data_IF_009232907926
#
_entry.id   IF_009232907926
#
_cell.length_a   1.000
_cell.length_b   1.000
_cell.length_c   1.000
_cell.angle_alpha   90.00
_cell.angle_beta   90.00
_cell.angle_gamma   90.00
#
_symmetry.space_group_name_H-M   'P 1'
#
loop_
_entity.id
_entity.type
_entity.pdbx_description
1 polymer ?
#
# COMPACT_ATOMS: atom_id res chain seq x y z
N UNK A 1 -8.27 6.40 26.52
CA UNK A 1 -10.09 5.78 26.38
C UNK A 1 -9.76 4.23 26.52
N UNK A 2 -10.07 3.29 27.60
CA UNK A 2 -10.62 2.32 27.12
C UNK A 2 -11.27 1.23 26.79
N UNK A 3 -11.15 0.58 25.65
CA UNK A 3 -12.75 0.15 24.82
C UNK A 3 -13.18 -0.87 25.22
N UNK A 4 -14.82 -0.78 25.09
CA UNK A 4 -15.92 -1.89 25.73
C UNK A 4 -15.34 -3.32 25.17
N UNK A 5 -15.32 -4.05 26.47
CA UNK A 5 -15.07 -5.45 26.66
C UNK A 5 -13.29 -5.87 26.41
N UNK A 6 -12.68 -5.05 26.90
CA UNK A 6 -10.88 -4.99 26.58
C UNK A 6 -10.28 -3.90 27.46
N UNK A 7 -9.14 -4.54 28.60
CA UNK A 7 -8.30 -3.68 29.76
C UNK A 7 -7.25 -2.67 28.42
N UNK A 8 -7.11 -3.28 27.51
CA UNK A 8 -6.12 -2.82 26.31
C UNK A 8 -6.82 -1.51 25.76
N UNK A 9 -6.22 -0.11 25.86
CA UNK A 9 -6.44 0.94 25.11
C UNK A 9 -5.94 0.78 24.01
N UNK A 10 -6.60 1.69 22.96
CA UNK A 10 -6.63 1.50 21.48
C UNK A 10 -5.18 1.56 20.73
N UNK A 11 -4.60 2.02 21.65
CA UNK A 11 -2.93 2.03 20.81
C UNK A 11 -2.03 0.22 21.20
N UNK A 12 -2.83 -0.42 22.05
CA UNK A 12 -2.76 -2.01 22.73
C UNK A 12 -3.57 -2.86 22.27
N UNK A 13 -4.39 -2.65 21.66
CA UNK A 13 -5.52 -3.36 21.62
C UNK A 13 -5.23 -4.90 20.82
N UNK A 14 -4.19 -4.58 19.77
CA UNK A 14 -3.65 -5.77 19.24
C UNK A 14 -2.83 -6.69 19.71
N UNK A 15 -2.61 -6.24 20.89
CA UNK A 15 -1.89 -7.15 22.60
C UNK A 15 -2.65 -8.11 23.27
N UNK A 16 -4.19 -7.88 23.11
CA UNK A 16 -5.17 -8.81 23.49
C UNK A 16 -5.53 -10.04 22.99
N UNK A 17 -5.19 -10.88 23.49
CA UNK A 17 -5.16 -12.61 23.12
C UNK A 17 -6.64 -12.42 22.91
N UNK A 18 -7.79 -11.90 23.32
CA UNK A 18 -8.88 -12.63 22.78
C UNK A 18 -9.73 -11.01 21.71
N UNK A 19 -8.77 -10.67 21.31
CA UNK A 19 -9.34 -9.81 19.94
C UNK A 19 -9.74 -10.58 18.72
N UNK A 20 -11.09 -9.94 19.30
CA UNK A 20 -12.36 -10.30 18.16
C UNK A 20 -12.32 -8.70 17.25
N UNK A 21 -12.49 -7.66 17.49
CA UNK A 21 -12.87 -6.75 16.76
C UNK A 21 -11.74 -5.67 15.71
N UNK A 22 -10.51 -5.99 16.20
CA UNK A 22 -9.18 -5.35 15.43
C UNK A 22 -8.26 -6.36 14.83
N UNK A 23 -7.90 -5.42 13.47
CA UNK A 23 -6.45 -6.11 13.24
C UNK A 23 -5.54 -5.00 13.24
N UNK A 24 -4.27 -5.45 12.63
CA UNK A 24 -3.13 -4.37 12.03
C UNK A 24 -4.12 -3.93 10.62
N UNK A 25 -3.12 -2.75 10.63
CA UNK A 25 -3.32 -2.20 9.31
C UNK A 25 -2.34 -2.87 8.51
N UNK A 26 -2.74 -3.06 7.11
CA UNK A 26 -1.37 -3.51 6.24
C UNK A 26 -0.89 -2.87 5.40
N UNK A 27 -0.89 -1.82 5.64
CA UNK A 27 -0.35 -1.01 4.86
C UNK A 27 1.25 -1.13 5.13
N UNK A 28 2.40 -1.58 3.88
CA UNK A 28 3.56 -1.52 4.45
C UNK A 28 4.34 -0.16 4.06
N UNK A 29 5.16 0.18 4.80
CA UNK A 29 6.38 1.05 4.87
C UNK A 29 7.55 0.92 4.30
N UNK A 30 7.84 -0.59 4.77
CA UNK A 30 9.40 -0.51 4.07
C UNK A 30 9.40 -2.09 3.50
N UNK A 31 9.68 -2.12 2.37
CA UNK A 31 9.80 -3.64 1.98
C UNK A 31 11.39 -4.18 1.78
N UNK A 32 11.36 -5.21 1.70
CA UNK A 32 12.95 -5.67 1.08
C UNK A 32 14.17 -5.59 2.23
N UNK A 33 13.55 -6.01 3.58
CA UNK A 33 14.48 -5.98 4.59
C UNK A 33 14.99 -7.34 4.59
N UNK A 34 16.06 -7.73 5.48
CA UNK A 34 16.52 -9.11 5.53
C UNK A 34 15.14 -10.25 6.27
N UNK A 35 14.75 -9.18 6.93
CA UNK A 35 13.78 -9.91 8.23
C UNK A 35 12.34 -9.62 7.87
N UNK A 36 12.35 -9.35 6.41
CA UNK A 36 10.70 -9.50 5.87
C UNK A 36 10.24 -7.80 5.63
N UNK A 37 9.03 -7.63 5.99
CA UNK A 37 8.78 -6.19 5.45
C UNK A 37 7.99 -5.37 7.09
N UNK A 38 8.22 -4.24 6.80
CA UNK A 38 7.44 -3.54 7.60
C UNK A 38 6.37 -2.84 7.96
N UNK A 39 5.25 -3.32 8.34
CA UNK A 39 4.12 -2.69 7.96
C UNK A 39 3.37 -1.93 9.31
N UNK A 40 2.14 -1.13 9.07
CA UNK A 40 2.30 0.39 9.71
C UNK A 40 1.73 0.05 11.45
N UNK A 41 1.04 -1.31 11.50
CA UNK A 41 0.97 -1.67 13.28
C UNK A 41 -0.39 -1.07 13.64
N UNK A 42 -0.86 0.15 13.32
CA UNK A 42 -1.88 0.77 13.58
C UNK A 42 -3.05 -0.20 13.46
N UNK A 43 -4.08 -0.33 15.23
CA UNK A 43 -5.04 -1.07 15.00
C UNK A 43 -6.23 -0.33 13.65
N UNK A 44 -6.74 -1.69 12.74
CA UNK A 44 -7.77 -1.03 12.41
C UNK A 44 -9.33 -2.19 12.37
N UNK A 45 -10.48 -2.01 12.46
CA UNK A 45 -11.67 -2.99 12.50
C UNK A 45 -11.58 -3.94 11.27
N UNK A 46 -11.18 -4.96 11.90
CA UNK A 46 -11.70 -6.55 11.13
C UNK A 46 -12.20 -6.27 9.51
N UNK A 47 -13.23 -5.41 9.52
CA UNK A 47 -14.21 -5.58 8.24
C UNK A 47 -13.75 -4.17 7.41
N UNK A 48 -12.61 -3.78 8.03
CA UNK A 48 -12.10 -2.95 7.11
C UNK A 48 -11.42 -3.10 5.84
N UNK A 49 -11.87 -2.65 4.53
CA UNK A 49 -11.71 -3.19 3.29
C UNK A 49 -11.37 -2.24 2.36
N UNK A 50 -10.48 -1.50 2.15
CA UNK A 50 -8.94 -2.47 1.96
C UNK A 50 -8.65 -2.01 3.68
N UNK A 51 -7.60 -3.20 3.81
CA UNK A 51 -6.95 -3.36 5.51
C UNK A 51 -5.88 -2.23 5.65
N UNK A 52 -6.14 -1.15 5.55
CA UNK A 52 -5.65 0.32 5.52
C UNK A 52 -6.44 1.53 6.58
N UNK A 53 -5.10 1.95 7.64
CA UNK A 53 -5.91 2.79 8.22
C UNK A 53 -6.17 4.09 7.65
N UNK A 54 -7.31 4.85 8.02
CA UNK A 54 -7.26 6.33 7.55
C UNK A 54 -6.69 6.73 6.95
N UNK A 55 -5.21 7.11 7.56
CA UNK A 55 -4.02 7.72 7.26
C UNK A 55 -3.23 7.21 5.72
N UNK A 56 -3.60 5.74 5.58
CA UNK A 56 -2.88 5.07 4.49
C UNK A 56 -3.67 5.17 3.84
N UNK A 57 -5.25 4.75 3.81
CA UNK A 57 -6.17 5.02 2.75
C UNK A 57 -6.30 6.20 1.70
N UNK A 58 -6.01 7.30 2.46
CA UNK A 58 -5.91 8.67 1.76
C UNK A 58 -4.65 8.83 1.36
N UNK A 59 -3.88 8.49 1.71
CA UNK A 59 -2.13 8.37 1.01
C UNK A 59 -2.67 7.32 -0.33
N UNK A 60 -2.90 6.06 -0.07
CA UNK A 60 -3.48 5.46 -1.28
C UNK A 60 -4.14 6.02 -2.29
N UNK A 61 -5.53 6.69 -2.27
CA UNK A 61 -6.54 7.12 -2.39
C UNK A 61 -5.58 8.33 -3.55
N UNK A 62 -4.78 9.24 -2.94
CA UNK A 62 -3.80 10.44 -3.45
C UNK A 62 -2.92 9.83 -4.40
N UNK A 63 -2.15 8.67 -3.91
CA UNK A 63 -1.29 8.18 -5.02
C UNK A 63 -2.14 7.37 -6.53
N UNK A 64 -2.64 6.88 -6.56
CA UNK A 64 -3.80 6.18 -7.53
C UNK A 64 -4.19 7.56 -8.42
N UNK A 65 -4.99 8.72 -7.68
CA UNK A 65 -4.49 10.12 -8.38
C UNK A 65 -3.92 10.38 -9.26
N UNK A 66 -2.61 10.65 -8.54
CA UNK A 66 -1.68 11.13 -9.06
C UNK A 66 -1.40 10.29 -10.36
N UNK A 67 -1.31 8.84 -10.27
CA UNK A 67 -0.53 7.74 -11.19
C UNK A 67 -1.64 7.92 -12.51
N UNK A 68 -3.10 8.15 -12.04
CA UNK A 68 -3.94 8.42 -13.30
C UNK A 68 -3.43 9.60 -14.08
N UNK A 69 -3.44 10.92 -13.39
CA UNK A 69 -3.31 12.27 -14.13
C UNK A 69 -1.72 12.02 -14.58
N UNK A 70 -0.88 10.91 -14.21
CA UNK A 70 0.31 11.00 -15.39
C UNK A 70 0.24 10.22 -16.34
N UNK A 71 -1.10 9.65 -16.93
CA UNK A 71 -1.16 8.86 -17.86
C UNK A 71 -2.67 9.64 -18.63
N UNK A 72 -2.71 11.01 -18.39
CA UNK A 72 -3.64 11.68 -19.17
C UNK A 72 -5.22 11.32 -18.29
N UNK A 73 -5.70 10.35 -17.39
CA UNK A 73 -6.41 9.76 -17.01
C UNK A 73 -7.03 10.37 -15.95
N UNK A 74 -8.39 11.16 -15.72
CA UNK A 74 -8.45 12.47 -15.05
C UNK A 74 -9.91 11.85 -13.97
N UNK A 75 -9.80 10.75 -13.29
CA UNK A 75 -11.34 10.19 -12.68
C UNK A 75 -12.29 11.33 -11.93
N UNK A 76 -13.46 10.93 -12.33
CA UNK A 76 -14.49 12.13 -12.04
C UNK A 76 -14.50 11.95 -10.92
N UNK A 77 -14.75 13.59 -9.94
CA UNK A 77 -15.04 13.91 -8.76
C UNK A 77 -15.95 12.55 -7.93
N UNK A 78 -17.24 12.34 -8.08
CA UNK A 78 -18.11 11.62 -7.98
C UNK A 78 -17.94 10.50 -7.47
N UNK A 79 -16.87 9.85 -7.19
CA UNK A 79 -17.18 8.80 -6.60
C UNK A 79 -16.89 7.01 -7.12
N UNK A 80 -17.59 7.34 -7.92
CA UNK A 80 -17.35 6.33 -9.08
C UNK A 80 -16.44 5.91 -9.87
N UNK A 81 -15.58 5.57 -9.66
CA UNK A 81 -14.00 4.74 -10.29
C UNK A 81 -14.45 3.47 -10.24
N UNK A 82 -15.31 3.28 -11.39
CA UNK A 82 -14.71 1.74 -12.15
C UNK A 82 -13.42 1.75 -12.54
N UNK A 83 -12.33 1.62 -11.87
CA UNK A 83 -10.94 1.18 -12.55
C UNK A 83 -11.32 1.07 -13.74
N UNK A 84 -11.15 1.56 -15.04
CA UNK A 84 -10.54 0.37 -15.81
C UNK A 84 -9.08 -0.33 -15.37
N UNK A 85 -8.91 -1.44 -14.53
CA UNK A 85 -8.16 -2.07 -14.34
C UNK A 85 -6.56 -2.78 -14.91
N UNK A 86 -7.42 -3.07 -16.17
CA UNK A 86 -6.13 -3.08 -17.18
C UNK A 86 -5.72 -2.08 -17.73
N UNK A 87 -5.90 -0.80 -17.92
CA UNK A 87 -5.00 0.70 -18.03
C UNK A 87 -4.28 0.52 -16.65
N UNK A 88 -4.67 0.64 -15.46
CA UNK A 88 -3.17 0.38 -14.56
C UNK A 88 -2.15 -1.01 -14.82
N UNK A 89 -2.98 -1.83 -15.05
CA UNK A 89 -1.80 -3.29 -15.33
C UNK A 89 -1.08 -2.39 -16.69
N UNK A 90 -1.75 -2.20 -17.76
CA UNK A 90 -0.94 -2.01 -19.09
C UNK A 90 0.14 -1.33 -18.59
N UNK A 91 0.06 -0.01 -17.70
CA UNK A 91 1.14 1.10 -17.44
C UNK A 91 1.94 0.10 -16.54
N UNK A 92 1.41 -0.15 -15.64
CA UNK A 92 2.37 -1.03 -14.56
C UNK A 92 3.82 -1.97 -15.52
N UNK A 93 2.92 -3.09 -16.34
CA UNK A 93 3.60 -3.68 -17.28
C UNK A 93 4.57 -2.90 -18.12
N UNK A 94 4.53 -1.58 -18.73
CA UNK A 94 5.00 -0.70 -19.76
C UNK A 94 6.53 -0.32 -18.63
N UNK A 95 6.49 0.02 -17.12
CA UNK A 95 7.06 0.82 -16.02
C UNK A 95 8.04 -0.61 -15.91
N UNK A 96 7.38 -1.90 -15.80
CA UNK A 96 8.64 -2.82 -15.75
C UNK A 96 9.44 -3.11 -16.60
N UNK A 97 8.81 -3.55 -17.91
CA UNK A 97 9.60 -3.13 -19.39
C UNK A 97 10.62 -2.40 -19.74
N UNK A 98 10.26 -0.97 -19.59
CA UNK A 98 11.25 0.12 -19.45
C UNK A 98 12.53 0.05 -18.83
N UNK A 99 12.26 -0.31 -17.17
CA UNK A 99 13.51 -0.67 -16.00
C UNK A 99 14.31 -1.78 -16.70
N UNK A 100 13.49 -3.13 -17.05
CA UNK A 100 14.44 -3.71 -17.90
C UNK A 100 15.26 -3.12 -19.01
N UNK A 101 14.58 -2.72 -20.16
CA UNK A 101 15.09 -2.06 -21.27
C UNK A 101 16.52 -1.08 -20.53
N UNK A 102 16.17 -0.78 -19.32
CA UNK A 102 17.14 0.48 -19.13
C UNK A 102 18.30 -0.37 -18.54
N UNK A 103 18.01 -1.39 -18.23
CA UNK A 103 19.12 -2.29 -17.23
C UNK A 103 20.28 -2.93 -18.04
N UNK A 104 19.55 -3.16 -18.92
CA UNK A 104 20.13 -4.11 -20.40
C UNK A 104 21.27 -3.07 -21.48
N UNK A 105 20.49 -1.68 -21.29
CA UNK A 105 21.68 -0.71 -21.86
C UNK A 105 22.61 0.04 -21.46
N UNK A 106 22.36 -0.37 -19.76
CA UNK A 106 24.27 0.13 -18.75
C UNK A 106 25.10 -1.45 -19.36
N UNK A 107 26.10 -1.57 -20.12
CA UNK A 107 27.30 -1.99 -20.23
C UNK A 107 27.54 -2.04 -18.22
N UNK A 108 27.83 -3.30 -18.45
CA UNK A 108 28.12 -3.86 -16.74
C UNK A 108 29.81 -3.90 -17.38
N UNK A 109 30.63 -2.37 -16.90
CA UNK A 109 31.83 -2.28 -17.37
C UNK A 109 32.43 -2.96 -15.94
N UNK A 110 32.92 -4.46 -16.22
CA UNK A 110 33.52 -5.40 -15.61
C UNK A 110 34.77 -4.52 -15.39
N UNK A 111 35.40 -3.91 -14.67
CA UNK A 111 36.70 -4.00 -14.04
C UNK A 111 37.20 -5.11 -13.25
N UNK A 112 37.98 -5.51 -13.77
CA UNK A 112 39.15 -6.90 -13.35
C UNK A 112 40.36 -5.67 -12.52
N UNK A 113 40.39 -5.65 -11.74
CA UNK A 113 42.16 -5.60 -11.01
C UNK A 113 42.12 -6.30 -9.70
#
# INVERSE_FOLDING_TARGET
MAMTMTRFCHSHILSDPNQALYKHCAYVTKSGLPNGQVICGRPIIKSAAPSLCNIHLQRSQKNIAQAYRKVGFNPSPTGKITPRFSVLIAECVRQIQDKRRQSLKCPKDEKVD
#
